data_IF_080448856182
#
_entry.id   IF_080448856182
#
_cell.length_a   1.000
_cell.length_b   1.000
_cell.length_c   1.000
_cell.angle_alpha   90.00
_cell.angle_beta   90.00
_cell.angle_gamma   90.00
#
_symmetry.space_group_name_H-M   'P 1'
#
loop_
_entity.id
_entity.type
_entity.pdbx_description
1 polymer ?
#
# COMPACT_ATOMS: atom_id res chain seq x y z
N UNK A 1 -30.60 -42.07 26.75
CA UNK A 1 -29.78 -42.56 27.81
C UNK A 1 -28.67 -42.79 27.08
N UNK A 2 -28.21 -41.52 26.24
CA UNK A 2 -26.44 -41.39 26.96
C UNK A 2 -25.29 -42.37 27.12
N UNK A 3 -24.41 -42.18 26.00
CA UNK A 3 -23.42 -43.16 26.44
C UNK A 3 -22.03 -43.10 25.30
N UNK A 4 -21.64 -41.95 24.90
CA UNK A 4 -20.06 -41.76 24.83
C UNK A 4 -19.30 -42.78 23.84
N UNK A 5 -18.86 -41.57 22.58
CA UNK A 5 -17.54 -42.11 22.01
C UNK A 5 -16.95 -40.82 22.17
N UNK A 6 -15.67 -40.70 22.49
CA UNK A 6 -14.52 -39.80 22.21
C UNK A 6 -14.55 -39.82 21.13
N UNK A 7 -14.01 -38.79 20.31
CA UNK A 7 -13.32 -38.77 18.64
C UNK A 7 -13.03 -37.32 18.63
N UNK A 8 -11.85 -37.53 18.47
CA UNK A 8 -10.83 -35.99 18.10
C UNK A 8 -11.06 -35.63 17.28
N UNK A 9 -11.38 -34.75 16.40
CA UNK A 9 -11.86 -33.81 15.77
C UNK A 9 -10.52 -33.44 15.23
N UNK A 10 -9.58 -33.51 14.09
CA UNK A 10 -8.47 -33.58 13.38
C UNK A 10 -8.69 -32.07 13.24
N UNK A 11 -7.48 -31.14 13.04
CA UNK A 11 -7.47 -29.75 12.73
C UNK A 11 -6.96 -30.17 11.38
N UNK A 12 -8.25 -30.21 10.66
CA UNK A 12 -8.40 -30.21 8.90
C UNK A 12 -9.43 -29.25 7.89
N UNK A 13 -9.44 -28.75 8.52
CA UNK A 13 -10.42 -27.70 7.99
C UNK A 13 -9.45 -26.00 7.49
N UNK A 14 -8.33 -26.77 6.63
CA UNK A 14 -7.97 -25.74 6.13
C UNK A 14 -9.29 -24.83 4.74
N UNK A 15 -9.86 -23.91 5.13
CA UNK A 15 -10.09 -23.06 4.15
C UNK A 15 -9.87 -22.71 2.59
N UNK A 16 -10.03 -23.61 2.05
CA UNK A 16 -9.25 -23.76 0.44
C UNK A 16 -10.21 -22.84 -0.40
N UNK A 17 -9.37 -21.35 -0.46
CA UNK A 17 -10.45 -20.54 -1.28
C UNK A 17 -10.09 -21.25 -2.66
N UNK A 18 -10.96 -21.62 -3.40
CA UNK A 18 -11.11 -21.71 -4.62
C UNK A 18 -10.07 -21.15 -5.58
N UNK A 19 -9.95 -21.48 -6.86
CA UNK A 19 -8.93 -20.56 -7.88
C UNK A 19 -9.64 -20.21 -8.34
N UNK A 20 -8.64 -18.53 -7.99
CA UNK A 20 -9.22 -17.24 -8.57
C UNK A 20 -9.34 -17.41 -10.41
N UNK A 21 -10.71 -17.05 -10.45
CA UNK A 21 -11.46 -16.98 -12.14
C UNK A 21 -11.00 -15.38 -12.55
N UNK A 22 -10.63 -15.36 -13.66
CA UNK A 22 -10.39 -14.23 -14.29
C UNK A 22 -11.27 -13.38 -14.70
N UNK A 23 -12.84 -13.15 -13.58
CA UNK A 23 -13.53 -12.08 -13.44
C UNK A 23 -13.80 -12.02 -12.30
N UNK A 24 -12.64 -12.19 -10.84
CA UNK A 24 -12.85 -12.05 -9.82
C UNK A 24 -12.75 -10.08 -9.45
N UNK A 25 -13.58 -9.78 -8.67
CA UNK A 25 -13.80 -8.48 -9.14
C UNK A 25 -12.32 -7.92 -8.18
N UNK A 26 -11.39 -8.48 -6.99
CA UNK A 26 -9.67 -8.08 -7.05
C UNK A 26 -9.00 -8.22 -7.73
N UNK A 27 -9.38 -8.96 -8.95
CA UNK A 27 -8.53 -9.05 -9.96
C UNK A 27 -8.57 -7.93 -11.21
N UNK A 28 -9.84 -7.38 -11.54
CA UNK A 28 -10.37 -6.54 -12.27
C UNK A 28 -10.27 -5.18 -11.55
N UNK A 29 -10.22 -5.37 -10.51
CA UNK A 29 -10.08 -3.78 -9.54
C UNK A 29 -8.24 -3.49 -10.10
N UNK A 30 -7.48 -4.44 -9.74
CA UNK A 30 -5.91 -4.40 -10.09
C UNK A 30 -5.61 -4.10 -11.37
N UNK A 31 -6.32 -4.94 -12.27
CA UNK A 31 -6.00 -4.46 -13.81
C UNK A 31 -6.60 -3.38 -14.18
N UNK A 32 -7.39 -3.01 -13.71
CA UNK A 32 -8.57 -1.47 -14.51
C UNK A 32 -7.49 -0.63 -13.73
N UNK A 33 -7.10 -0.28 -12.65
CA UNK A 33 -6.45 0.97 -11.80
C UNK A 33 -4.80 0.76 -12.24
N UNK A 34 -4.31 -0.05 -13.32
CA UNK A 34 -3.07 -0.11 -12.87
C UNK A 34 -2.34 0.90 -13.23
N UNK A 35 -2.72 1.43 -14.63
CA UNK A 35 -2.57 2.92 -15.34
C UNK A 35 -2.35 4.15 -14.49
N UNK A 36 -3.60 4.20 -13.63
CA UNK A 36 -3.55 5.10 -12.59
C UNK A 36 -2.91 5.36 -11.88
N UNK A 37 -2.58 3.81 -10.96
CA UNK A 37 -1.71 3.45 -10.21
C UNK A 37 -0.22 4.20 -10.43
N UNK A 38 -0.49 3.50 -11.70
CA UNK A 38 1.09 3.94 -11.96
C UNK A 38 1.52 5.66 -12.03
N UNK A 39 0.37 6.25 -12.39
CA UNK A 39 0.60 7.52 -12.61
C UNK A 39 0.95 8.23 -11.31
N UNK A 40 -0.57 7.80 -10.62
CA UNK A 40 -0.07 8.64 -8.93
C UNK A 40 0.99 8.57 -8.41
N UNK A 41 2.04 6.71 -8.69
CA UNK A 41 3.10 6.96 -7.79
C UNK A 41 4.16 7.88 -8.73
N UNK A 42 3.93 8.04 -9.84
CA UNK A 42 5.09 9.18 -10.53
C UNK A 42 4.38 10.17 -10.52
N UNK A 43 3.70 10.87 -9.49
CA UNK A 43 3.25 12.18 -9.51
C UNK A 43 4.52 13.06 -8.66
N UNK A 44 5.22 14.40 -8.48
CA UNK A 44 5.94 15.03 -7.95
C UNK A 44 6.02 15.06 -6.74
N UNK A 45 4.66 14.93 -6.29
CA UNK A 45 4.75 14.96 -4.58
C UNK A 45 5.18 13.42 -4.20
N UNK A 46 4.67 12.50 -5.17
CA UNK A 46 5.18 11.24 -4.26
C UNK A 46 6.42 10.92 -4.92
N UNK A 47 6.66 11.40 -5.35
CA UNK A 47 8.28 11.31 -5.61
C UNK A 47 9.31 11.96 -4.51
N UNK A 48 8.63 13.10 -4.23
CA UNK A 48 9.36 14.02 -3.16
C UNK A 48 9.31 13.30 -1.99
N UNK A 49 8.46 13.20 -1.65
CA UNK A 49 7.98 12.32 -0.30
C UNK A 49 8.89 10.97 -0.16
N UNK A 50 9.19 9.99 -1.26
CA UNK A 50 9.38 9.00 -1.05
C UNK A 50 11.16 9.11 -1.12
N UNK A 51 11.46 10.58 -1.58
CA UNK A 51 12.93 10.81 -1.55
C UNK A 51 13.16 11.89 -0.29
N UNK A 52 11.75 12.06 0.96
CA UNK A 52 12.34 12.60 2.37
C UNK A 52 12.34 14.24 2.22
N UNK A 53 11.96 14.52 0.94
CA UNK A 53 11.84 16.27 0.65
C UNK A 53 10.78 16.78 1.21
N UNK A 54 10.13 16.46 2.43
CA UNK A 54 8.87 16.58 3.08
C UNK A 54 8.99 18.05 3.44
N UNK A 55 7.73 18.91 3.07
CA UNK A 55 7.90 20.42 4.44
C UNK A 55 6.67 20.23 5.22
N UNK A 56 7.02 20.30 6.53
CA UNK A 56 5.97 19.80 7.44
C UNK A 56 4.66 20.88 7.21
N UNK A 57 4.61 21.59 7.00
CA UNK A 57 3.09 22.38 6.88
C UNK A 57 2.54 21.84 5.15
N UNK A 58 3.50 21.54 4.23
CA UNK A 58 2.37 20.63 3.35
C UNK A 58 2.13 19.01 4.20
N UNK A 59 2.61 18.53 4.97
CA UNK A 59 2.44 17.07 5.43
C UNK A 59 1.13 17.44 6.22
N UNK A 60 1.21 18.33 6.79
CA UNK A 60 0.04 18.65 7.85
C UNK A 60 -1.19 18.59 7.09
N UNK A 61 -1.15 19.94 5.65
CA UNK A 61 -2.38 19.67 4.78
C UNK A 61 -2.71 18.55 3.93
N UNK A 62 -1.74 17.56 4.45
CA UNK A 62 -2.28 16.37 3.39
C UNK A 62 -3.00 15.25 4.29
N UNK A 63 -2.42 15.32 5.69
CA UNK A 63 -3.03 14.72 7.12
C UNK A 63 -4.47 15.33 6.99
N UNK A 64 -4.65 17.03 7.22
CA UNK A 64 -6.19 17.57 6.89
C UNK A 64 -7.24 16.98 5.60
N UNK A 65 -6.63 17.06 4.58
CA UNK A 65 -7.07 15.86 3.49
C UNK A 65 -7.41 14.86 3.96
N UNK A 66 -6.64 13.95 4.19
CA UNK A 66 -7.00 12.57 4.66
C UNK A 66 -8.17 12.88 5.62
N UNK A 67 -7.94 12.91 6.97
CA UNK A 67 -8.77 13.14 7.97
C UNK A 67 -9.97 13.16 7.31
N UNK A 68 -10.64 14.69 6.65
CA UNK A 68 -11.69 14.80 5.42
C UNK A 68 -12.47 13.49 5.01
N UNK A 69 -11.44 12.95 3.96
CA UNK A 69 -11.32 11.89 3.18
C UNK A 69 -12.26 10.57 3.71
N UNK A 70 -11.06 9.97 4.85
CA UNK A 70 -11.70 9.04 6.09
C UNK A 70 -12.76 9.38 6.70
N UNK A 71 -12.83 10.35 6.94
CA UNK A 71 -14.24 10.64 7.96
C UNK A 71 -15.65 10.44 7.03
N UNK A 72 -15.72 11.36 5.84
CA UNK A 72 -16.41 10.96 4.94
C UNK A 72 -16.87 9.29 4.51
N UNK A 73 -15.80 8.71 4.41
CA UNK A 73 -15.73 7.30 3.74
C UNK A 73 -16.20 6.82 4.56
N UNK A 74 -15.97 6.53 6.22
CA UNK A 74 -16.12 5.95 7.59
C UNK A 74 -17.34 6.05 7.96
N UNK A 75 -18.11 7.43 7.84
CA UNK A 75 -19.42 7.56 8.19
C UNK A 75 -20.39 6.62 6.99
N UNK A 76 -20.16 6.76 5.76
CA UNK A 76 -20.48 5.89 5.07
C UNK A 76 -20.27 4.67 4.90
N UNK A 77 -19.51 3.95 4.84
CA UNK A 77 -19.52 2.48 5.41
C UNK A 77 -20.06 2.33 7.04
N UNK A 78 -20.29 2.97 7.71
CA UNK A 78 -21.44 2.70 8.92
C UNK A 78 -22.55 2.51 8.59
N UNK A 79 -22.98 3.83 8.00
CA UNK A 79 -24.15 3.76 7.30
C UNK A 79 -24.33 2.24 6.33
N UNK A 80 -23.57 1.98 5.66
CA UNK A 80 -23.86 0.58 4.78
C UNK A 80 -23.37 -0.64 5.47
N UNK A 81 -23.37 -0.77 6.64
CA UNK A 81 -22.19 -2.42 7.20
C UNK A 81 -23.05 -3.17 7.36
N UNK A 82 -24.37 -3.01 7.22
CA UNK A 82 -25.38 -3.83 7.00
C UNK A 82 -25.82 -4.28 5.66
N UNK A 83 -25.60 -3.19 4.31
CA UNK A 83 -25.90 -3.68 3.69
C UNK A 83 -25.18 -4.60 2.49
N UNK A 84 -26.10 -5.80 1.80
CA UNK A 84 -25.55 -7.01 1.29
C UNK A 84 -24.34 -6.70 0.54
N UNK A 85 -24.27 -6.15 -0.05
CA UNK A 85 -23.34 -5.14 -1.05
C UNK A 85 -22.50 -4.89 -0.43
N UNK A 86 -22.24 -4.28 0.64
CA UNK A 86 -20.66 -3.89 1.65
C UNK A 86 -20.03 -4.75 2.63
N UNK A 87 -21.26 -5.38 3.33
CA UNK A 87 -21.11 -6.21 4.62
C UNK A 87 -20.08 -6.95 4.59
N UNK A 88 -19.77 -8.04 3.43
CA UNK A 88 -18.31 -8.41 3.91
C UNK A 88 -17.07 -7.35 4.39
N UNK A 89 -16.98 -6.43 3.45
CA UNK A 89 -16.01 -5.81 3.57
C UNK A 89 -16.31 -4.94 4.88
N UNK A 90 -16.44 -4.58 5.97
CA UNK A 90 -16.88 -4.34 7.02
C UNK A 90 -15.86 -4.51 7.75
N UNK A 91 -14.70 -4.00 8.26
CA UNK A 91 -13.54 -4.13 9.04
C UNK A 91 -13.10 -2.56 9.67
N UNK A 92 -13.72 -2.66 11.17
CA UNK A 92 -13.34 -1.29 11.62
C UNK A 92 -11.39 -1.32 12.19
N UNK A 93 -10.85 -2.28 12.07
CA UNK A 93 -9.51 -2.36 12.01
C UNK A 93 -9.13 -1.51 11.10
N UNK A 94 -9.57 -1.17 9.95
CA UNK A 94 -8.91 -0.58 8.98
C UNK A 94 -9.42 0.87 9.20
N UNK A 95 -10.34 1.22 9.88
CA UNK A 95 -11.15 2.76 10.25
C UNK A 95 -9.48 3.60 10.63
N UNK A 96 -9.36 4.43 10.15
CA UNK A 96 -8.44 5.50 9.98
C UNK A 96 -8.78 7.03 10.91
N UNK A 97 -10.47 7.22 10.65
CA UNK A 97 -10.48 8.63 11.19
C UNK A 97 -9.66 8.48 12.44
N UNK A 98 -9.78 8.23 13.65
CA UNK A 98 -9.61 8.52 15.05
C UNK A 98 -8.04 8.65 14.98
N UNK A 99 -7.16 7.58 13.93
CA UNK A 99 -5.78 7.59 14.20
C UNK A 99 -5.25 9.18 13.54
N UNK A 100 -6.05 9.65 12.31
CA UNK A 100 -5.99 11.29 11.89
C UNK A 100 -6.00 12.05 12.81
N UNK A 101 -7.04 11.68 13.86
CA UNK A 101 -7.58 13.11 14.61
C UNK A 101 -6.72 13.20 15.59
N UNK A 102 -5.50 12.05 16.05
CA UNK A 102 -4.30 11.86 17.13
C UNK A 102 -3.88 12.99 16.38
N UNK A 103 -3.24 12.62 14.81
CA UNK A 103 -1.71 13.35 13.91
C UNK A 103 -2.64 14.43 14.42
N UNK A 104 -3.41 15.16 13.83
CA UNK A 104 -4.14 16.70 13.62
C UNK A 104 -4.38 17.42 14.96
N UNK A 105 -4.32 16.42 16.03
CA UNK A 105 -4.30 16.80 17.52
C UNK A 105 -2.47 17.18 17.70
N UNK A 106 -1.57 16.16 17.56
CA UNK A 106 -0.19 16.32 17.84
C UNK A 106 -0.13 17.66 16.79
N UNK A 107 0.07 17.68 15.88
CA UNK A 107 0.27 18.67 14.51
C UNK A 107 -0.02 20.59 15.08
N UNK A 108 -1.72 20.61 15.59
CA UNK A 108 -2.30 21.91 15.50
C UNK A 108 -3.07 22.00 16.94
N UNK A 109 -2.58 20.95 17.84
CA UNK A 109 -3.32 21.18 19.12
C UNK A 109 -4.98 20.83 19.32
N UNK A 110 -5.18 20.82 20.50
CA UNK A 110 -6.93 20.64 20.81
C UNK A 110 -7.62 20.78 20.02
N UNK A 111 -7.73 22.12 19.91
CA UNK A 111 -8.66 23.20 18.99
C UNK A 111 -7.97 22.94 17.41
N UNK A 112 -7.58 22.20 17.18
CA UNK A 112 -7.27 21.43 15.71
C UNK A 112 -8.51 21.67 14.56
N UNK A 113 -9.54 21.01 14.82
CA UNK A 113 -10.79 21.44 14.38
C UNK A 113 -11.07 22.42 13.92
N UNK A 114 -11.07 23.63 14.90
CA UNK A 114 -11.26 24.94 14.88
C UNK A 114 -10.40 25.68 13.27
N UNK A 115 -9.20 24.88 13.28
CA UNK A 115 -7.45 25.54 12.60
C UNK A 115 -7.48 25.23 10.83
N UNK A 116 -8.38 24.02 11.15
CA UNK A 116 -8.38 23.49 9.80
C UNK A 116 -9.47 23.22 8.66
N UNK A 117 -9.55 23.44 7.41
CA UNK A 117 -10.59 23.09 6.99
C UNK A 117 -10.35 22.37 5.64
N UNK A 118 -11.48 21.85 4.81
CA UNK A 118 -11.70 21.14 4.12
C UNK A 118 -11.11 21.72 2.72
N UNK A 119 -10.68 21.36 1.82
CA UNK A 119 -9.86 21.85 0.48
C UNK A 119 -10.70 21.67 -0.36
N UNK A 120 -10.81 22.68 -1.28
CA UNK A 120 -11.91 22.53 -3.01
C UNK A 120 -11.78 20.92 -3.07
N UNK A 121 -10.26 20.67 -3.42
CA UNK A 121 -9.91 19.20 -4.02
C UNK A 121 -10.90 18.45 -3.19
N UNK A 122 -9.91 18.14 -1.81
CA UNK A 122 -10.50 17.23 -0.94
C UNK A 122 -11.84 17.03 -1.20
N UNK A 123 -12.64 18.22 -1.08
CA UNK A 123 -14.16 18.38 -1.00
C UNK A 123 -15.05 17.86 -2.50
N UNK A 124 -14.44 18.08 -3.13
CA UNK A 124 -14.90 17.56 -4.43
C UNK A 124 -15.11 15.93 -4.28
N UNK A 125 -13.69 15.36 -3.19
CA UNK A 125 -14.35 13.74 -3.41
C UNK A 125 -14.69 13.61 -1.88
N UNK A 126 -15.04 14.31 -0.91
CA UNK A 126 -15.41 13.73 0.41
C UNK A 126 -17.29 13.99 -0.27
N UNK A 127 -17.26 14.89 -1.46
CA UNK A 127 -18.74 15.15 -2.05
C UNK A 127 -19.39 13.30 -2.78
N UNK A 128 -18.19 12.95 -3.64
CA UNK A 128 -18.56 11.72 -3.95
C UNK A 128 -18.27 10.98 -3.24
N UNK A 129 -17.95 10.68 -2.12
CA UNK A 129 -17.54 9.42 -1.77
C UNK A 129 -19.44 9.33 -0.42
N UNK A 130 -19.85 10.73 0.00
CA UNK A 130 -21.00 10.64 0.40
C UNK A 130 -22.34 9.94 -0.72
N UNK A 131 -22.38 10.57 -1.82
CA UNK A 131 -23.05 10.57 -2.90
C UNK A 131 -23.56 8.61 -3.46
N UNK A 132 -21.89 8.55 -3.16
CA UNK A 132 -21.74 6.78 -3.83
C UNK A 132 -22.21 5.92 -2.47
N UNK A 133 -22.05 6.87 -1.07
CA UNK A 133 -22.98 6.04 0.10
C UNK A 133 -23.70 6.02 0.25
N UNK A 134 -24.82 7.29 0.00
CA UNK A 134 -26.21 7.24 -0.17
C UNK A 134 -27.17 6.71 -1.33
N UNK A 135 -26.40 6.91 -2.57
CA UNK A 135 -27.06 6.58 -3.83
C UNK A 135 -26.92 4.94 -4.40
N UNK A 136 -25.91 4.56 -4.18
CA UNK A 136 -25.32 3.67 -4.71
C UNK A 136 -24.27 2.55 -4.08
N UNK A 137 -24.49 2.03 -3.08
CA UNK A 137 -23.85 1.48 -1.95
C UNK A 137 -22.63 0.46 -2.32
N UNK A 138 -23.10 -0.12 -3.32
CA UNK A 138 -22.34 -1.52 -3.42
C UNK A 138 -20.79 -0.71 -4.90
N UNK A 139 -21.23 0.87 -5.07
CA UNK A 139 -19.92 1.34 -5.63
C UNK A 139 -19.35 2.25 -4.68
N UNK A 140 -19.08 2.08 -3.18
CA UNK A 140 -18.59 2.36 -1.97
C UNK A 140 -17.20 1.43 -1.83
N UNK A 141 -17.53 0.18 -2.24
CA UNK A 141 -16.61 -0.84 -2.25
C UNK A 141 -15.22 -0.06 -2.93
N UNK A 142 -15.51 0.56 -4.21
CA UNK A 142 -13.73 1.19 -4.96
C UNK A 142 -13.43 1.92 -4.05
N UNK A 143 -13.63 3.30 -3.16
CA UNK A 143 -13.70 4.20 -2.72
C UNK A 143 -12.47 2.79 -1.22
N UNK A 144 -13.21 2.27 -0.64
CA UNK A 144 -12.73 1.78 -0.02
C UNK A 144 -11.44 0.76 -0.05
N UNK A 145 -11.57 0.20 -1.48
CA UNK A 145 -10.38 -0.63 -1.90
C UNK A 145 -9.14 0.23 -2.20
N UNK A 146 -9.52 1.51 -2.53
CA UNK A 146 -8.90 2.63 -3.27
C UNK A 146 -7.28 3.33 -2.54
N UNK A 147 -8.02 3.20 -0.72
CA UNK A 147 -7.45 3.86 0.03
C UNK A 147 -7.01 2.65 0.80
N UNK A 148 -7.88 1.52 1.63
CA UNK A 148 -7.27 0.70 2.78
C UNK A 148 -6.37 0.05 2.03
N UNK A 149 -5.88 -0.57 1.17
CA UNK A 149 -5.59 -1.57 0.16
C UNK A 149 -4.07 -0.71 -0.12
N UNK A 150 -3.92 0.43 -0.49
CA UNK A 150 -2.96 1.48 -0.73
C UNK A 150 -2.20 1.52 0.45
N UNK A 151 -2.84 1.58 1.48
CA UNK A 151 -2.60 2.06 3.25
C UNK A 151 -1.60 1.15 3.42
N UNK A 152 -2.68 -0.10 3.18
CA UNK A 152 -1.59 -1.50 3.72
C UNK A 152 -0.65 -2.09 2.88
N UNK A 153 -0.08 -1.38 1.90
CA UNK A 153 0.90 -1.81 0.84
C UNK A 153 2.41 -0.87 1.40
N UNK A 154 2.06 0.33 1.34
CA UNK A 154 3.24 1.30 1.37
C UNK A 154 3.16 2.41 2.81
N UNK A 155 2.33 1.89 3.67
CA UNK A 155 1.76 3.09 5.22
C UNK A 155 3.37 2.61 6.01
N UNK A 156 3.66 1.64 6.05
CA UNK A 156 5.03 1.49 7.00
C UNK A 156 6.18 2.00 6.48
N UNK A 157 6.54 2.06 5.07
CA UNK A 157 7.69 2.62 4.12
C UNK A 157 7.48 4.58 4.37
N UNK A 158 6.17 5.09 4.17
CA UNK A 158 5.93 6.09 4.05
C UNK A 158 5.86 6.86 5.85
N UNK A 159 5.41 6.27 6.66
CA UNK A 159 5.73 6.46 7.89
C UNK A 159 7.17 6.82 8.55
N UNK A 160 7.94 5.80 8.03
CA UNK A 160 9.32 5.65 8.45
C UNK A 160 10.34 6.58 7.59
N UNK A 161 9.42 7.22 5.98
CA UNK A 161 10.18 8.28 5.52
C UNK A 161 9.54 9.48 6.28
N UNK A 162 8.74 9.78 6.67
CA UNK A 162 7.95 11.23 7.69
C UNK A 162 8.61 11.00 8.78
N UNK A 163 8.77 9.79 9.24
CA UNK A 163 9.51 10.05 11.25
C UNK A 163 10.61 10.72 10.80
N UNK A 164 11.81 10.39 9.73
CA UNK A 164 13.18 11.03 9.40
C UNK A 164 13.26 12.05 8.91
N UNK A 165 12.48 12.19 7.59
CA UNK A 165 11.88 13.73 6.85
C UNK A 165 11.51 14.96 7.98
N UNK A 166 10.62 14.53 8.85
CA UNK A 166 10.07 15.65 9.68
C UNK A 166 10.50 15.61 11.57
N UNK A 167 11.44 14.54 11.34
CA UNK A 167 12.40 14.10 12.89
C UNK A 167 10.98 13.99 13.64
N UNK A 168 9.89 13.23 13.57
CA UNK A 168 9.28 12.88 14.24
C UNK A 168 9.38 11.68 15.17
N UNK A 169 8.49 11.81 16.67
CA UNK A 169 9.00 10.90 17.52
C UNK A 169 9.07 9.36 17.05
N UNK A 170 9.63 8.23 17.31
CA UNK A 170 9.76 7.09 17.22
C UNK A 170 8.60 6.21 17.83
N UNK A 171 7.78 6.78 18.67
CA UNK A 171 6.63 6.25 19.87
C UNK A 171 5.26 6.51 18.90
N UNK A 172 5.58 7.37 17.43
CA UNK A 172 4.45 7.41 16.74
C UNK A 172 3.64 8.00 16.48
N UNK A 173 3.36 9.45 17.26
CA UNK A 173 3.13 10.85 17.36
C UNK A 173 3.31 11.37 15.91
N UNK A 174 2.23 12.21 15.28
CA UNK A 174 2.12 12.65 14.12
C UNK A 174 2.22 11.70 13.03
N UNK A 175 2.15 10.38 13.13
CA UNK A 175 2.34 9.55 12.00
C UNK A 175 1.12 7.76 12.83
N UNK A 176 0.16 8.30 13.28
CA UNK A 176 -0.78 7.07 13.78
C UNK A 176 -1.63 6.61 12.55
N UNK A 177 -1.97 7.32 11.63
CA UNK A 177 -2.67 6.51 10.32
C UNK A 177 -1.76 5.69 9.98
N UNK A 178 -0.56 5.71 9.67
CA UNK A 178 -0.02 4.47 8.97
C UNK A 178 0.26 3.54 10.23
N UNK A 179 -0.23 3.07 11.19
CA UNK A 179 -0.25 2.20 12.06
C UNK A 179 -1.82 1.76 12.29
N UNK A 180 -1.70 -0.04 12.30
CA UNK A 180 -2.80 -0.65 12.34
C UNK A 180 -2.70 -1.87 13.39
N UNK A 181 -3.27 -1.10 14.22
CA UNK A 181 -2.88 -2.05 15.87
C UNK A 181 -3.73 -3.43 15.60
N UNK A 182 -4.81 -3.47 15.10
CA UNK A 182 -5.68 -4.53 14.62
C UNK A 182 -5.13 -5.51 13.91
N UNK A 183 -4.17 -5.03 12.71
CA UNK A 183 -3.64 -5.80 11.53
C UNK A 183 -2.13 -6.44 11.76
N UNK A 184 -2.12 -7.88 12.33
CA UNK A 184 -0.74 -8.40 12.83
C UNK A 184 0.05 -8.33 11.23
N UNK A 185 -0.78 -8.78 10.52
CA UNK A 185 0.33 -9.02 8.80
C UNK A 185 -0.87 -8.35 7.92
N UNK A 186 -0.01 -7.14 6.94
CA UNK A 186 -0.49 -6.63 6.39
C UNK A 186 -0.79 -7.39 4.92
N UNK A 187 0.12 -8.13 5.12
CA UNK A 187 0.00 -9.40 3.48
C UNK A 187 -1.22 -10.65 4.08
N UNK A 188 -1.49 -10.77 4.86
CA UNK A 188 -2.20 -11.92 5.01
C UNK A 188 -3.60 -10.79 5.53
N UNK A 189 -4.03 -9.98 5.82
CA UNK A 189 -4.83 -8.59 5.79
C UNK A 189 -5.17 -8.72 4.13
N UNK A 190 -4.74 -8.41 3.56
CA UNK A 190 -4.48 -7.76 2.23
C UNK A 190 -5.75 -9.17 1.12
N UNK A 191 -5.12 -10.50 1.72
CA UNK A 191 -5.71 -11.61 1.21
C UNK A 191 -6.68 -11.77 1.41
N UNK A 192 -7.01 -11.63 2.47
CA UNK A 192 -8.48 -11.65 3.32
C UNK A 192 -9.25 -10.82 2.73
N UNK A 193 -9.15 -9.61 2.58
CA UNK A 193 -9.89 -8.66 2.03
C UNK A 193 -10.28 -8.59 0.84
N UNK A 194 -8.93 -9.29 -0.27
CA UNK A 194 -9.44 -9.78 -1.49
C UNK A 194 -10.50 -10.73 -1.64
N UNK A 195 -10.21 -11.98 -0.77
CA UNK A 195 -11.08 -13.17 -0.84
C UNK A 195 -12.79 -12.48 -0.45
N UNK A 196 -12.80 -11.67 0.69
CA UNK A 196 -14.26 -11.03 1.00
C UNK A 196 -15.06 -10.33 -0.49
N UNK A 197 -13.85 -9.72 -1.09
CA UNK A 197 -14.41 -8.44 -2.20
C UNK A 197 -15.13 -9.66 -2.92
N UNK A 198 -14.30 -10.67 -3.44
CA UNK A 198 -14.51 -11.61 -4.60
C UNK A 198 -15.89 -12.77 -3.79
N UNK A 199 -16.74 -12.49 -2.58
CA UNK A 199 -17.56 -12.76 -2.47
C UNK A 199 -18.82 -12.29 -2.68
N UNK A 200 -18.78 -11.09 -3.44
CA UNK A 200 -20.00 -9.85 -3.18
C UNK A 200 -20.31 -10.80 -5.10
N UNK A 201 -21.75 -11.42 -4.39
CA UNK A 201 -22.19 -11.40 -5.87
C UNK A 201 -22.85 -10.58 -6.90
N UNK A 202 -21.83 -10.20 -7.59
CA UNK A 202 -22.17 -9.35 -8.74
C UNK A 202 -21.97 -9.70 -10.03
N UNK A 203 -23.15 -8.88 -11.17
CA UNK A 203 -23.16 -9.10 -12.69
C UNK A 203 -21.31 -8.03 -12.81
N UNK A 204 -21.82 -8.43 -14.11
CA UNK A 204 -20.34 -8.06 -15.12
C UNK A 204 -20.48 -6.64 -15.20
N UNK A 205 -21.74 -6.27 -15.47
CA UNK A 205 -21.84 -4.48 -15.51
C UNK A 205 -21.74 -4.01 -14.11
N UNK A 206 -21.54 -4.55 -13.11
CA UNK A 206 -21.77 -3.49 -11.99
C UNK A 206 -19.97 -3.92 -11.13
N UNK A 207 -19.40 -5.24 -11.70
CA UNK A 207 -18.28 -4.98 -11.40
C UNK A 207 -17.67 -3.90 -12.91
N UNK A 208 -18.06 -3.13 -13.43
CA UNK A 208 -17.57 -2.51 -14.55
C UNK A 208 -17.43 -1.26 -14.14
N UNK A 209 -18.72 -0.68 -13.54
CA UNK A 209 -19.02 0.48 -12.72
C UNK A 209 -18.01 -0.08 -11.44
N UNK A 210 -17.41 -0.26 -11.08
CA UNK A 210 -16.66 -0.45 -9.39
C UNK A 210 -15.19 -0.26 -10.27
N UNK A 211 -15.07 -0.63 -11.36
CA UNK A 211 -13.44 -0.71 -11.77
C UNK A 211 -13.83 0.98 -12.05
N UNK A 212 -14.39 1.25 -12.61
CA UNK A 212 -14.59 2.66 -13.77
C UNK A 212 -14.56 3.43 -12.00
N UNK A 213 -15.35 3.18 -11.00
CA UNK A 213 -15.29 3.89 -9.66
C UNK A 213 -14.09 4.19 -8.93
N UNK A 214 -13.45 2.67 -9.26
CA UNK A 214 -11.85 3.10 -8.79
C UNK A 214 -10.95 3.41 -9.24
N UNK A 215 -11.09 4.07 -10.38
CA UNK A 215 -10.15 4.79 -11.65
C UNK A 215 -10.52 6.15 -10.98
N UNK A 216 -11.96 6.48 -11.20
CA UNK A 216 -12.42 7.76 -10.27
C UNK A 216 -12.29 8.14 -9.01
N UNK A 217 -11.68 7.22 -8.09
CA UNK A 217 -11.16 7.50 -6.76
C UNK A 217 -9.55 7.88 -7.00
N UNK A 218 -8.70 7.04 -7.79
CA UNK A 218 -7.47 7.38 -7.92
C UNK A 218 -7.60 8.74 -8.38
N UNK A 219 -8.78 9.56 -9.63
CA UNK A 219 -8.33 10.95 -10.01
C UNK A 219 -8.63 11.73 -9.10
N UNK A 220 -9.43 11.77 -7.94
CA UNK A 220 -9.49 12.52 -6.68
C UNK A 220 -8.18 12.37 -6.20
N UNK A 221 -7.51 11.41 -5.86
CA UNK A 221 -6.38 11.59 -5.17
C UNK A 221 -5.28 12.15 -6.12
N UNK A 222 -5.40 12.20 -7.34
CA UNK A 222 -4.29 12.57 -8.19
C UNK A 222 -4.82 14.96 -7.77
N UNK A 223 -6.04 14.63 -8.32
CA UNK A 223 -6.46 16.56 -7.79
C UNK A 223 -5.96 16.90 -6.82
N UNK A 224 -5.78 16.03 -5.66
CA UNK A 224 -5.55 16.41 -4.39
C UNK A 224 -3.96 16.30 -4.00
N UNK A 225 -3.40 16.06 -4.68
CA UNK A 225 -1.86 15.61 -4.97
C UNK A 225 -1.49 17.22 -5.59
N UNK A 226 -2.28 17.16 -7.34
CA UNK A 226 -1.70 18.59 -7.79
C UNK A 226 -2.01 19.59 -6.58
N UNK A 227 -3.43 20.14 -6.06
CA UNK A 227 -3.45 21.01 -4.98
C UNK A 227 -2.83 21.31 -4.36
N UNK A 228 -2.31 20.34 -3.49
CA UNK A 228 -1.05 20.25 -2.76
C UNK A 228 0.11 20.64 -2.96
N UNK A 229 0.47 20.50 -4.22
CA UNK A 229 1.94 20.67 -4.54
C UNK A 229 1.91 22.09 -5.10
N UNK A 230 0.65 22.94 -5.80
CA UNK A 230 0.28 24.14 -5.74
C UNK A 230 0.27 25.16 -4.62
N UNK A 231 -0.56 24.93 -3.54
CA UNK A 231 -0.01 25.40 -2.17
C UNK A 231 1.04 25.46 -1.73
N UNK A 232 2.08 24.14 -1.95
CA UNK A 232 3.10 24.13 -1.79
C UNK A 232 4.15 24.89 -2.11
N UNK A 233 3.95 25.31 -3.03
CA UNK A 233 4.61 26.81 -3.65
C UNK A 233 4.93 28.39 -3.21
N UNK A 234 3.88 28.06 -2.34
CA UNK A 234 3.69 29.18 -1.34
C UNK A 234 4.37 29.31 0.01
N UNK A 235 4.65 27.97 0.32
CA UNK A 235 5.35 27.90 1.63
C UNK A 235 6.53 27.89 1.74
N UNK A 236 7.18 29.12 2.26
CA UNK A 236 8.73 29.54 2.42
C UNK A 236 8.86 28.47 4.17
N UNK A 237 9.44 27.37 3.76
CA UNK A 237 9.62 26.41 4.67
C UNK A 237 11.03 25.63 3.97
N UNK A 238 12.42 25.65 4.66
CA UNK A 238 13.29 25.49 4.38
C UNK A 238 13.01 23.40 4.69
N UNK A 239 12.83 22.82 2.97
CA UNK A 239 12.58 21.23 2.36
C UNK A 239 13.96 20.62 3.32
N UNK A 240 13.30 19.87 4.46
CA UNK A 240 13.46 19.49 5.50
C UNK A 240 14.43 17.83 4.63
N UNK A 241 15.70 18.71 4.08
CA UNK A 241 16.69 16.83 3.16
C UNK A 241 17.25 16.02 4.80
N UNK A 242 16.40 15.06 4.73
CA UNK A 242 16.85 13.87 5.81
C UNK A 242 17.46 13.10 4.86
N UNK A 243 19.05 13.76 4.97
CA UNK A 243 20.08 12.84 3.60
C UNK A 243 20.21 11.44 4.15
N UNK A 244 20.44 10.70 2.96
CA UNK A 244 20.42 9.28 3.04
C UNK A 244 21.66 9.03 4.29
N UNK A 245 21.26 7.62 4.88
CA UNK A 245 22.22 6.94 5.67
C UNK A 245 23.21 6.71 4.72
N UNK A 246 24.64 7.52 4.58
CA UNK A 246 25.61 6.72 4.02
C UNK A 246 25.79 5.69 5.27
N UNK A 247 26.30 4.19 4.87
CA UNK A 247 26.95 3.48 5.61
C UNK A 247 28.05 3.97 5.14
N UNK A 248 28.81 3.70 6.04
CA UNK A 248 30.45 3.90 5.73
C UNK A 248 30.95 5.11 5.44
N UNK A 249 31.93 6.26 6.79
CA UNK A 249 32.56 6.61 6.38
C UNK A 249 34.34 6.47 5.70
N UNK A 250 34.02 6.06 4.67
CA UNK A 250 35.23 6.44 3.77
C UNK A 250 35.26 6.08 2.45
N UNK A 251 35.47 6.86 1.71
CA UNK A 251 35.27 7.46 0.09
C UNK A 251 35.27 6.24 -1.15
N UNK A 252 34.95 6.48 -2.04
CA UNK A 252 33.78 6.35 -3.43
C UNK A 252 32.63 5.71 -3.30
N UNK A 253 32.01 6.56 -4.65
CA UNK A 253 30.44 6.66 -4.89
C UNK A 253 30.09 5.11 -4.78
N UNK A 254 28.75 5.18 -4.02
CA UNK A 254 27.49 4.09 -4.22
C UNK A 254 26.72 4.05 -5.17
N UNK A 255 26.63 3.35 -6.12
CA UNK A 255 26.10 3.08 -7.21
C UNK A 255 24.48 3.27 -6.70
N UNK A 256 23.63 3.57 -7.23
CA UNK A 256 22.09 3.70 -7.27
C UNK A 256 21.74 2.36 -7.61
N UNK A 257 21.90 1.21 -7.89
CA UNK A 257 21.88 0.13 -8.10
C UNK A 257 21.47 -1.10 -7.26
N UNK A 258 21.64 -0.44 -5.70
CA UNK A 258 21.60 -0.78 -4.39
C UNK A 258 20.21 -1.19 -3.23
N UNK A 259 19.23 -0.02 -4.23
CA UNK A 259 17.92 0.38 -3.71
C UNK A 259 16.91 -1.65 -3.46
N UNK A 260 16.24 -1.89 -2.93
CA UNK A 260 15.84 -3.19 -3.16
C UNK A 260 14.62 -3.20 -3.96
N UNK A 261 14.07 -2.36 -4.19
CA UNK A 261 12.91 -1.94 -4.82
C UNK A 261 13.14 -1.94 -6.45
N UNK A 262 14.43 -1.30 -6.68
CA UNK A 262 15.04 -1.41 -8.00
C UNK A 262 16.12 -2.71 -8.44
N UNK A 263 15.79 -3.32 -7.33
CA UNK A 263 16.53 -4.65 -7.39
C UNK A 263 15.29 -5.79 -7.86
N UNK A 264 14.08 -5.21 -7.30
CA UNK A 264 12.79 -6.15 -7.62
C UNK A 264 12.49 -5.73 -9.65
N UNK A 265 12.45 -4.18 -9.95
CA UNK A 265 12.27 -3.98 -10.95
C UNK A 265 13.25 -4.78 -11.99
N UNK A 266 14.41 -4.88 -12.16
CA UNK A 266 15.47 -5.44 -12.39
C UNK A 266 15.57 -6.84 -12.79
N UNK A 267 14.80 -7.84 -11.47
CA UNK A 267 14.58 -8.92 -12.16
C UNK A 267 13.29 -9.15 -12.95
N UNK A 268 12.54 -8.22 -13.13
CA UNK A 268 10.76 -9.05 -13.55
C UNK A 268 11.90 -8.44 -15.55
N UNK A 269 12.60 -7.86 -15.82
CA UNK A 269 12.87 -7.21 -17.17
C UNK A 269 14.07 -8.52 -17.64
N UNK A 270 14.10 -8.90 -17.45
CA UNK A 270 15.27 -10.42 -18.10
C UNK A 270 16.44 -10.03 -18.95
N UNK A 271 17.35 -8.77 -18.33
CA UNK A 271 18.36 -8.55 -18.62
C UNK A 271 19.31 -9.26 -18.86
N UNK A 272 20.16 -10.24 -19.80
CA UNK A 272 21.01 -11.04 -19.77
C UNK A 272 22.39 -10.48 -19.28
N UNK A 273 22.98 -9.32 -18.81
CA UNK A 273 23.78 -8.66 -17.85
C UNK A 273 23.96 -9.20 -16.25
N UNK A 274 22.58 -9.24 -16.04
CA UNK A 274 22.67 -9.26 -14.56
C UNK A 274 23.00 -10.99 -14.42
N UNK A 275 23.00 -11.84 -14.65
CA UNK A 275 22.90 -13.01 -14.85
C UNK A 275 24.53 -13.47 -14.96
N UNK A 276 25.15 -12.79 -15.84
CA UNK A 276 27.00 -12.64 -15.59
C UNK A 276 27.41 -11.88 -14.86
N UNK A 277 26.79 -10.84 -14.20
CA UNK A 277 27.28 -9.99 -12.79
C UNK A 277 27.26 -11.24 -11.67
N UNK A 278 25.67 -11.53 -11.31
CA UNK A 278 25.60 -12.11 -10.24
C UNK A 278 26.67 -13.87 -10.20
N UNK A 279 27.34 -14.27 -11.40
CA UNK A 279 27.87 -15.03 -11.70
C UNK A 279 29.25 -14.79 -11.23
N UNK A 280 29.93 -14.11 -11.70
CA UNK A 280 31.38 -13.28 -11.50
C UNK A 280 31.37 -13.03 -10.16
N UNK A 281 30.41 -12.34 -8.72
CA UNK A 281 30.13 -12.22 -7.95
C UNK A 281 30.19 -13.46 -7.22
N UNK A 282 29.29 -14.61 -7.47
CA UNK A 282 29.29 -15.70 -6.59
C UNK A 282 30.75 -16.47 -6.98
N UNK A 283 31.71 -16.75 -7.81
CA UNK A 283 32.79 -17.12 -8.00
C UNK A 283 33.93 -15.92 -7.42
N UNK A 284 34.19 -14.98 -7.18
CA UNK A 284 34.99 -14.01 -6.48
C UNK A 284 35.14 -14.99 -4.90
N UNK A 285 33.66 -15.41 -4.08
CA UNK A 285 34.11 -16.06 -3.02
C UNK A 285 34.35 -17.24 -3.00
N UNK A 286 35.36 -17.80 -1.66
CA UNK A 286 36.01 -19.12 -2.16
C UNK A 286 34.91 -20.21 -2.06
N UNK A 287 34.00 -19.75 -1.37
CA UNK A 287 32.97 -21.02 -0.86
C UNK A 287 32.03 -21.06 -2.47
N UNK A 288 32.32 -20.18 -2.32
CA UNK A 288 31.25 -20.10 -4.30
C UNK A 288 32.06 -20.89 -5.53
N UNK A 289 33.32 -20.35 -5.45
CA UNK A 289 34.54 -21.51 -5.76
C UNK A 289 34.05 -23.16 -6.05
N UNK A 290 33.96 -23.53 -4.53
CA UNK A 290 33.93 -24.30 -4.62
C UNK A 290 32.73 -24.89 -4.89
N UNK A 291 31.29 -24.28 -4.61
CA UNK A 291 29.91 -24.81 -4.84
C UNK A 291 30.07 -24.82 -6.65
N UNK A 292 30.66 -23.95 -7.47
CA UNK A 292 30.31 -24.02 -8.66
C UNK A 292 31.52 -24.74 -9.45
N UNK A 293 32.47 -25.41 -8.69
CA UNK A 293 33.40 -26.51 -9.27
C UNK A 293 32.69 -27.66 -9.02
N UNK A 294 31.85 -27.94 -8.05
CA UNK A 294 31.12 -29.12 -7.38
C UNK A 294 30.21 -29.51 -8.33
N UNK A 295 29.61 -28.69 -8.64
CA UNK A 295 28.45 -28.33 -9.34
C UNK A 295 28.73 -28.57 -10.84
N UNK A 296 29.88 -27.87 -11.21
CA UNK A 296 30.87 -28.46 -12.74
C UNK A 296 30.80 -29.92 -13.00
N UNK A 297 31.51 -30.19 -11.85
CA UNK A 297 31.98 -31.93 -11.96
C UNK A 297 30.82 -32.86 -11.88
N UNK A 298 29.98 -31.85 -10.96
CA UNK A 298 28.16 -33.09 -11.10
C UNK A 298 27.67 -33.52 -12.81
N UNK A 299 27.80 -32.11 -13.13
CA UNK A 299 27.23 -31.89 -14.81
C UNK A 299 28.28 -32.67 -16.05
N UNK A 300 29.32 -32.59 -15.70
CA UNK A 300 30.44 -33.36 -16.56
C UNK A 300 30.32 -35.22 -16.52
N UNK A 301 29.91 -35.42 -15.15
CA UNK A 301 29.65 -36.49 -14.58
C UNK A 301 28.18 -37.36 -15.18
N UNK A 302 27.47 -36.41 -15.23
CA UNK A 302 26.09 -37.00 -15.45
C UNK A 302 26.37 -36.59 -17.31
N UNK A 303 27.25 -35.76 -18.06
CA UNK A 303 27.27 -36.19 -19.35
C UNK A 303 28.02 -37.12 -19.43
N UNK A 304 28.87 -37.54 -18.72
CA UNK A 304 29.62 -38.68 -19.06
C UNK A 304 29.03 -40.39 -19.16
N UNK A 305 28.03 -40.15 -17.91
CA UNK A 305 27.16 -41.63 -17.99
C UNK A 305 25.97 -41.12 -19.01
N UNK A 306 25.31 -39.88 -19.64
CA UNK A 306 24.66 -40.07 -20.52
C UNK A 306 25.11 -40.05 -22.56
N UNK A 307 26.42 -40.18 -22.35
CA UNK A 307 27.15 -40.04 -23.91
C UNK A 307 28.31 -42.26 -23.70
N UNK A 308 27.95 -42.64 -22.23
CA UNK A 308 28.68 -43.83 -22.48
C UNK A 308 27.30 -44.95 -22.82
#
# INVERSE_FOLDING_TARGET
MCGSCFGVLSLDQAVLCPPHSPTDLSELLAAGTKEVHEKAENTQFVKDFLRGRIRKELFKLGDVALYYTYEAMEEEIERNKDHPDFSPLYFPELNRRDALSRDLDYFYGEDWRERVSCSPATQRYVERIHQVGQEEPVLLVAHAYTRYMGDLSGGQVLKKVAQRALKLPSTGEGVYFYQFDGIHSAKAFKQLYRSRMNELELDMATKDRLVAEAVLAFQFNMEIFDELEEMGKDIQEEVMDAGMPVHGAHGTGGDINKCPYYAAQMAASGGSAYVGQLAMAVLRHPTGQVLFAAWVAALAGLAAWYFM
#
